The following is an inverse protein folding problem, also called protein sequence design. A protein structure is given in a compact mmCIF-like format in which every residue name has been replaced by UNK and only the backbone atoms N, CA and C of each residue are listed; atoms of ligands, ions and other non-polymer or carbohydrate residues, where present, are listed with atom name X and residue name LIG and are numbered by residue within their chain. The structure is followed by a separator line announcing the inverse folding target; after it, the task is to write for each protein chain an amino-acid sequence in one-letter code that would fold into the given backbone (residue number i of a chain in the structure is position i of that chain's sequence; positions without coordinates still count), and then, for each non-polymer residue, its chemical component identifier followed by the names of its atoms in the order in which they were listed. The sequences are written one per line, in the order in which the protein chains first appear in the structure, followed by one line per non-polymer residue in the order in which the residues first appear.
data_IF_898293831507
#
_entry.id   IF_898293831507
#
_cell.length_a   1.000
_cell.length_b   1.000
_cell.length_c   1.000
_cell.angle_alpha   90.00
_cell.angle_beta   90.00
_cell.angle_gamma   90.00
#
_symmetry.space_group_name_H-M   'P 1'
#
loop_
_entity.id
_entity.type
_entity.pdbx_description
1 polymer ?
#
# COMPACT_ATOMS: atom_id res chain seq x y z
N UNK A 1 -26.12 12.32 -3.30
CA UNK A 1 -25.37 12.14 -2.42
C UNK A 1 -24.48 10.97 -2.42
N UNK A 2 -22.79 11.34 -3.07
CA UNK A 2 -22.19 10.44 -3.88
C UNK A 2 -21.15 10.05 -2.35
N UNK A 3 -21.77 8.20 -2.30
CA UNK A 3 -21.33 7.35 -1.40
C UNK A 3 -19.85 7.62 -1.38
N UNK A 4 -19.46 8.04 -0.28
CA UNK A 4 -18.21 8.13 -0.31
C UNK A 4 -17.79 6.61 0.08
N UNK A 5 -17.23 5.58 -0.89
CA UNK A 5 -16.66 4.64 -0.83
C UNK A 5 -16.08 4.57 -0.02
N UNK A 6 -15.94 3.58 1.36
CA UNK A 6 -15.18 3.43 2.35
C UNK A 6 -14.30 2.02 1.87
N UNK A 7 -13.23 3.02 1.79
CA UNK A 7 -12.03 2.14 1.09
C UNK A 7 -11.09 1.19 1.96
N UNK A 8 -11.39 0.00 2.09
CA UNK A 8 -10.89 -1.08 2.91
C UNK A 8 -9.40 -1.44 2.37
N UNK A 9 -8.40 -0.47 3.27
CA UNK A 9 -6.93 -1.30 2.89
C UNK A 9 -6.89 -2.61 3.88
N UNK A 10 -6.79 -3.77 3.55
CA UNK A 10 -6.38 -5.09 4.56
C UNK A 10 -4.65 -5.13 3.86
N UNK A 11 -4.02 -5.10 5.20
CA UNK A 11 -2.63 -5.78 5.03
C UNK A 11 -2.99 -7.46 5.37
N UNK A 12 -2.36 -8.27 4.60
CA UNK A 12 -2.66 -9.40 5.26
C UNK A 12 -0.94 -10.13 4.66
N UNK A 13 -0.64 -10.54 6.09
CA UNK A 13 0.62 -11.61 5.83
C UNK A 13 0.17 -12.95 4.85
N UNK A 14 0.15 -13.25 3.73
CA UNK A 14 -0.48 -14.61 3.03
C UNK A 14 0.40 -15.57 3.40
N UNK A 15 -0.40 -16.52 3.89
CA UNK A 15 -0.59 -17.43 4.60
C UNK A 15 0.21 -18.59 3.55
N UNK A 16 0.28 -18.70 2.39
CA UNK A 16 0.79 -19.76 1.54
C UNK A 16 2.32 -19.40 0.98
N UNK A 17 2.49 -17.78 1.45
CA UNK A 17 4.16 -17.29 0.90
C UNK A 17 4.65 -16.68 2.09
N UNK A 18 4.23 -16.20 2.99
CA UNK A 18 4.52 -15.28 3.88
C UNK A 18 4.53 -13.39 3.59
N UNK A 19 4.51 -13.65 2.17
CA UNK A 19 4.17 -12.48 1.42
C UNK A 19 3.37 -11.30 1.95
N UNK A 20 3.90 -10.07 2.40
CA UNK A 20 2.53 -8.89 2.90
C UNK A 20 1.99 -8.65 1.64
N UNK A 21 0.78 -8.29 1.54
CA UNK A 21 -0.37 -8.02 0.52
C UNK A 21 -1.00 -6.87 0.92
N UNK A 22 -1.12 -5.82 -0.01
CA UNK A 22 -2.29 -5.00 0.30
C UNK A 22 -3.18 -5.26 -0.81
N UNK A 23 -4.42 -5.40 -0.20
CA UNK A 23 -5.75 -5.39 -0.66
C UNK A 23 -7.04 -4.29 -1.12
N UNK A 24 -6.84 -3.95 -1.96
CA UNK A 24 -7.92 -2.67 -2.03
C UNK A 24 -9.01 -2.91 -3.16
N UNK A 25 -10.47 -3.52 -2.69
CA UNK A 25 -11.42 -3.62 -3.43
C UNK A 25 -11.73 -1.76 -4.36
N UNK A 26 -12.36 -2.60 -5.59
CA UNK A 26 -12.69 -3.46 -6.25
C UNK A 26 -10.75 -4.14 -6.91
N UNK A 27 -9.83 -3.55 -6.31
CA UNK A 27 -8.59 -4.39 -7.08
C UNK A 27 -8.50 -5.65 -6.59
N UNK A 28 -7.48 -6.47 -7.41
CA UNK A 28 -7.10 -7.72 -6.76
C UNK A 28 -5.77 -7.47 -5.74
N UNK A 29 -5.89 -8.20 -4.65
CA UNK A 29 -4.23 -8.26 -3.96
C UNK A 29 -3.20 -8.02 -4.49
N UNK A 30 -2.25 -7.11 -4.36
CA UNK A 30 -1.42 -6.68 -4.86
C UNK A 30 -0.11 -7.03 -3.66
N UNK A 31 0.97 -7.90 -3.72
CA UNK A 31 2.11 -8.06 -3.31
C UNK A 31 3.14 -6.90 -3.06
N UNK A 32 3.61 -6.73 -1.82
CA UNK A 32 4.82 -5.40 -1.72
C UNK A 32 6.19 -6.40 -2.78
N UNK A 33 6.52 -7.15 -2.88
CA UNK A 33 7.31 -7.48 -3.83
C UNK A 33 6.83 -7.35 -5.36
N UNK A 34 5.74 -6.94 -5.75
CA UNK A 34 5.41 -6.57 -7.31
C UNK A 34 5.17 -4.77 -7.02
N UNK A 35 4.81 -4.55 -5.99
CA UNK A 35 5.18 -3.35 -5.74
C UNK A 35 6.74 -2.38 -5.90
N UNK A 36 7.81 -3.45 -5.40
CA UNK A 36 9.29 -3.26 -5.41
C UNK A 36 9.74 -3.57 -7.35
N UNK A 37 9.44 -4.49 -7.84
CA UNK A 37 9.89 -4.81 -8.97
C UNK A 37 9.15 -4.65 -10.11
N UNK A 38 8.06 -4.11 -9.86
CA UNK A 38 7.20 -4.10 -11.19
C UNK A 38 5.74 -2.82 -11.11
N UNK A 39 6.44 -1.81 -10.43
CA UNK A 39 5.39 -0.46 -10.01
C UNK A 39 4.43 0.06 -11.10
N UNK A 40 5.73 0.07 -11.95
CA UNK A 40 5.01 0.51 -13.50
C UNK A 40 3.64 -0.34 -14.35
N UNK A 41 3.60 -1.30 -13.92
CA UNK A 41 2.68 -2.55 -14.45
C UNK A 41 1.35 -2.49 -13.55
N UNK A 42 1.97 -2.55 -12.26
CA UNK A 42 1.20 -2.54 -11.08
C UNK A 42 0.02 -1.06 -11.17
N UNK A 43 0.54 0.25 -11.53
CA UNK A 43 -0.01 1.42 -11.66
C UNK A 43 -0.93 1.48 -12.84
N UNK A 44 -0.16 0.81 -13.98
CA UNK A 44 -0.92 0.65 -15.48
C UNK A 44 -2.17 -0.13 -14.88
N UNK A 45 -2.31 -1.27 -14.56
CA UNK A 45 -3.20 -2.39 -14.70
C UNK A 45 -4.32 -1.49 -13.79
N UNK A 46 -4.05 -0.53 -12.45
CA UNK A 46 -5.22 -0.10 -11.61
C UNK A 46 -5.61 0.95 -12.72
N UNK A 47 -5.38 1.54 -13.59
CA UNK A 47 -6.06 2.40 -14.23
C UNK A 47 -6.63 1.90 -15.61
N UNK A 48 -6.46 0.78 -16.00
CA UNK A 48 -6.94 0.00 -16.76
C UNK A 48 -8.52 -0.19 -16.22
N UNK A 49 -8.15 -1.36 -15.23
CA UNK A 49 -9.54 -2.13 -14.28
C UNK A 49 -10.23 -1.01 -13.56
N UNK A 50 -9.98 0.05 -12.91
CA UNK A 50 -10.71 0.64 -12.03
C UNK A 50 -11.22 2.21 -13.42
N UNK A 51 -12.40 2.22 -13.61
CA UNK A 51 -13.20 3.05 -14.74
C UNK A 51 -13.33 4.28 -13.44
N UNK A 52 -13.68 4.31 -12.20
CA UNK A 52 -13.48 5.36 -11.48
C UNK A 52 -12.36 6.13 -11.09
N UNK A 53 -12.04 7.63 -11.86
CA UNK A 53 -10.95 8.04 -11.54
C UNK A 53 -10.36 8.49 -10.89
N UNK A 54 -11.30 8.56 -9.72
CA UNK A 54 -10.94 9.60 -8.78
C UNK A 54 -10.52 8.39 -7.56
N UNK A 55 -11.26 7.01 -7.98
CA UNK A 55 -10.63 5.98 -7.26
C UNK A 55 -9.12 5.56 -7.46
N UNK A 56 -9.30 5.53 -8.82
CA UNK A 56 -7.87 4.97 -9.00
C UNK A 56 -7.02 6.10 -8.73
N UNK A 57 -6.69 6.79 -8.97
CA UNK A 57 -6.14 7.77 -8.11
C UNK A 57 -5.76 7.68 -7.12
N UNK A 58 -6.36 7.83 -6.44
CA UNK A 58 -6.09 7.58 -4.88
C UNK A 58 -5.61 6.57 -4.55
N UNK A 59 -5.95 4.95 -4.98
CA UNK A 59 -5.46 3.90 -5.44
C UNK A 59 -4.04 4.39 -5.24
N UNK A 60 -3.62 4.48 -6.89
CA UNK A 60 -2.28 4.68 -6.93
C UNK A 60 -1.69 5.74 -5.87
N UNK A 61 -2.20 6.51 -5.70
CA UNK A 61 -1.27 7.73 -4.64
C UNK A 61 -1.35 6.58 -3.59
N UNK A 62 -1.93 5.80 -3.00
CA UNK A 62 -1.50 5.60 -2.31
C UNK A 62 -0.43 4.27 -2.34
N UNK A 63 -0.69 3.26 -3.05
CA UNK A 63 0.36 2.82 -2.97
C UNK A 63 1.96 3.08 -3.88
N UNK A 64 1.55 4.29 -4.49
CA UNK A 64 3.06 5.22 -4.48
C UNK A 64 3.54 5.43 -3.57
N UNK A 65 2.49 6.00 -2.31
CA UNK A 65 3.35 6.68 -1.06
C UNK A 65 3.59 5.46 0.02
N UNK A 66 3.16 4.20 -0.60
CA UNK A 66 3.48 2.81 0.48
C UNK A 66 5.15 2.29 -0.42
N UNK A 67 5.58 2.49 -1.36
CA UNK A 67 6.57 2.07 -2.78
C UNK A 67 7.46 2.91 -1.79
N UNK A 68 7.43 4.79 -2.16
CA UNK A 68 8.08 5.64 -1.76
C UNK A 68 8.49 5.66 -0.39
N UNK A 69 7.54 4.83 0.68
CA UNK A 69 8.10 4.21 1.85
C UNK A 69 9.29 3.18 2.19
N UNK A 70 8.83 2.45 1.11
CA UNK A 70 9.87 1.33 1.03
C UNK A 70 11.46 1.97 0.68
N UNK A 71 11.55 2.61 -0.64
CA UNK A 71 12.15 2.83 -1.35
C UNK A 71 13.50 3.82 0.00
N UNK A 72 12.45 4.75 0.73
CA UNK A 72 13.38 5.61 1.22
C UNK A 72 13.40 5.40 2.82
N UNK A 73 13.23 4.09 2.87
CA UNK A 73 13.14 3.18 4.30
C UNK A 73 12.37 4.54 5.76
N UNK A 74 11.34 5.29 5.49
CA UNK A 74 10.36 6.07 5.93
C UNK A 74 9.36 5.79 5.98
N UNK A 75 8.66 5.82 6.86
CA UNK A 75 6.88 6.03 7.11
C UNK A 75 6.80 7.39 6.44
N UNK A 76 7.20 8.33 6.19
CA UNK A 76 7.02 9.92 6.25
C UNK A 76 5.98 9.82 4.88
N UNK A 77 6.56 9.17 3.59
CA UNK A 77 5.88 9.47 2.51
C UNK A 77 4.21 8.53 2.73
N UNK A 78 3.93 7.74 3.48
CA UNK A 78 2.59 7.45 3.57
C UNK A 78 1.98 8.46 4.48
N UNK A 79 2.24 8.63 5.42
CA UNK A 79 1.86 9.30 6.24
C UNK A 79 1.49 10.91 5.84
N UNK A 80 2.28 11.42 4.72
CA UNK A 80 1.95 12.58 3.87
C UNK A 80 0.96 12.38 3.42
N UNK A 81 0.53 11.14 2.67
CA UNK A 81 0.03 10.42 1.86
C UNK A 81 -1.50 10.58 2.47
N UNK A 82 -2.00 10.49 3.92
CA UNK A 82 -3.13 9.92 5.47
C UNK A 82 -3.26 11.78 5.62
N UNK A 83 -2.36 12.41 5.17
CA UNK A 83 -2.57 13.80 6.25
C UNK A 83 -2.89 14.88 4.93
N UNK A 84 -2.69 14.58 3.10
CA UNK A 84 -2.85 15.05 2.00
C UNK A 84 -4.42 15.23 1.47
N UNK A 85 -4.69 13.83 1.72
CA UNK A 85 -5.70 13.22 1.42
C UNK A 85 -7.24 13.27 2.79
N UNK A 86 -8.35 13.53 1.59
CA UNK A 86 -9.47 13.29 2.15
C UNK A 86 -9.74 12.21 3.34
N UNK A 87 -8.94 11.66 4.31
CA UNK A 87 -8.66 10.26 4.66
C UNK A 87 -9.97 10.26 5.75
N UNK A 88 -11.58 10.78 5.17
CA UNK A 88 -11.97 11.12 5.91
C UNK A 88 -13.18 9.56 6.25
N UNK A 89 -12.61 8.42 5.12
CA UNK A 89 -12.99 7.37 5.20
C UNK A 89 -12.45 5.87 5.89
N UNK A 90 -11.28 6.10 6.16
CA UNK A 90 -10.29 5.24 6.81
C UNK A 90 -10.91 4.61 8.47
N UNK A 91 -10.75 4.15 8.94
CA UNK A 91 -10.59 3.41 10.47
C UNK A 91 -9.62 3.59 10.93
N UNK A 92 -8.84 4.37 12.07
CA UNK A 92 -7.89 4.69 12.97
C UNK A 92 -7.13 3.28 13.47
N UNK A 93 -7.79 2.11 12.80
CA UNK A 93 -7.04 0.83 13.06
C UNK A 93 -6.84 0.34 11.91
N UNK A 94 -7.18 0.45 10.40
CA UNK A 94 -6.44 0.86 9.48
C UNK A 94 -5.44 1.49 9.74
N UNK A 95 -5.55 2.68 9.69
CA UNK A 95 -4.23 3.09 9.09
C UNK A 95 -3.12 2.79 9.97
N UNK A 96 -3.15 2.17 11.23
CA UNK A 96 -1.92 1.83 12.19
C UNK A 96 -1.27 0.29 12.14
N UNK A 97 -2.63 -0.21 11.18
CA UNK A 97 -1.97 -1.82 10.25
C UNK A 97 -1.17 -1.26 9.27
N UNK A 98 -1.56 -0.38 8.20
CA UNK A 98 -0.75 0.12 7.62
C UNK A 98 0.79 0.59 8.01
N UNK A 99 0.80 1.21 9.11
CA UNK A 99 2.02 1.78 9.51
C UNK A 99 2.69 0.76 10.03
N UNK A 100 2.10 -0.42 10.66
CA UNK A 100 3.02 -1.59 11.28
C UNK A 100 3.74 -2.01 10.39
N UNK A 101 2.74 -2.31 8.85
CA UNK A 101 3.38 -3.21 8.00
C UNK A 101 4.18 -2.50 7.33
N UNK A 102 4.44 -1.03 7.11
CA UNK A 102 5.96 -0.44 6.68
C UNK A 102 6.82 -0.68 7.41
N UNK A 103 6.66 -0.23 8.65
CA UNK A 103 7.58 -0.64 10.20
C UNK A 103 7.96 -2.24 9.88
N UNK A 104 7.21 -2.76 9.78
CA UNK A 104 8.14 -4.44 9.67
C UNK A 104 8.63 -4.79 8.44
N UNK A 105 8.17 -4.37 7.50
CA UNK A 105 8.91 -4.69 5.76
C UNK A 105 10.26 -3.97 6.14
N UNK A 106 10.29 -2.26 6.53
CA UNK A 106 11.28 -1.58 6.25
C UNK A 106 12.64 -2.59 7.34
N UNK A 107 12.01 -2.93 8.60
CA UNK A 107 13.16 -3.58 9.84
C UNK A 107 13.30 -5.22 8.97
N UNK A 108 12.23 -5.46 7.84
CA UNK A 108 12.77 -6.74 7.55
C UNK A 108 13.79 -6.73 6.04
N UNK A 109 13.34 -5.55 5.32
CA UNK A 109 14.46 -5.75 4.30
C UNK A 109 15.95 -4.67 5.29
N UNK A 110 16.05 -4.53 6.18
CA UNK A 110 17.70 -3.47 6.41
C UNK A 110 17.74 -5.04 7.54
N UNK A 111 16.97 -5.84 8.17
CA UNK A 111 17.67 -6.71 9.01
C UNK A 111 18.38 -8.11 7.86
N UNK A 112 18.39 -7.74 6.34
CA UNK A 112 19.61 -8.72 5.43
C UNK A 112 20.45 -8.33 5.27
N UNK A 113 21.25 -7.37 6.64
CA UNK A 113 22.60 -7.49 6.83
C UNK A 113 22.40 -8.73 7.33
N UNK A 114 21.44 -9.64 7.32
CA UNK A 114 22.17 -11.26 7.52
C UNK A 114 22.44 -12.18 6.37
N UNK A 115 22.63 -11.30 5.28
CA UNK A 115 23.28 -12.31 4.60
C UNK A 115 24.88 -11.93 3.88
N UNK A 116 24.94 -11.57 4.44
CA UNK A 116 27.04 -11.49 4.95
C UNK A 116 27.48 -12.72 6.10
N UNK A 117 26.40 -13.83 6.36
CA UNK A 117 26.87 -14.72 7.39
C UNK A 117 26.43 -16.30 6.97
#
# INVERSE_FOLDING_TARGET
MENEVSQVIIVNRSAADASIQIVIPPFRPISLFELEDSFEEVTREIKDNIHDVRLSDKIIGFVTAFKDSMDEEDVLPIVEYFLQGDVTTMDPNQIQLVFATIKEFIDFTNDNERLMH
#
